data_IF_356708644412
#
_entry.id   IF_356708644412
#
_cell.length_a   1.000
_cell.length_b   1.000
_cell.length_c   1.000
_cell.angle_alpha   90.00
_cell.angle_beta   90.00
_cell.angle_gamma   90.00
#
_symmetry.space_group_name_H-M   'P 1'
#
loop_
_entity.id
_entity.type
_entity.pdbx_description
1 polymer ?
#
# COMPACT_ATOMS: atom_id res chain seq x y z
N UNK A 1 25.20 3.59 -35.22
CA UNK A 1 25.99 3.96 -34.31
C UNK A 1 25.52 3.61 -32.57
N UNK A 2 26.39 3.11 -31.80
CA UNK A 2 25.86 2.28 -30.29
C UNK A 2 25.61 4.02 -29.78
N UNK A 3 24.68 4.20 -29.37
CA UNK A 3 23.84 5.15 -28.83
C UNK A 3 25.28 5.85 -27.48
N UNK A 4 25.50 6.70 -27.78
CA UNK A 4 26.33 7.39 -27.07
C UNK A 4 26.06 8.44 -25.32
N UNK A 5 26.84 7.88 -24.31
CA UNK A 5 26.72 8.22 -23.13
C UNK A 5 26.99 9.53 -22.68
N UNK A 6 26.47 10.41 -22.55
CA UNK A 6 26.48 11.78 -22.30
C UNK A 6 26.55 12.65 -21.23
N UNK A 7 27.48 13.52 -20.50
CA UNK A 7 27.78 14.16 -19.16
C UNK A 7 27.53 15.49 -19.51
N UNK A 8 26.22 15.94 -18.40
CA UNK A 8 26.04 17.25 -18.65
C UNK A 8 26.42 17.90 -17.04
N UNK A 9 27.31 18.63 -16.92
CA UNK A 9 27.15 19.32 -15.90
C UNK A 9 27.06 21.10 -15.60
N UNK A 10 25.64 21.19 -14.94
CA UNK A 10 24.64 22.54 -14.65
C UNK A 10 24.90 22.58 -13.65
N UNK A 11 25.42 24.10 -13.27
CA UNK A 11 25.13 24.69 -11.90
C UNK A 11 26.22 23.62 -11.13
N UNK A 12 27.32 23.79 -11.24
CA UNK A 12 28.01 21.79 -10.85
C UNK A 12 27.25 20.68 -10.03
N UNK A 13 25.83 20.63 -10.92
CA UNK A 13 25.64 18.90 -10.72
C UNK A 13 25.71 18.26 -12.08
N UNK A 14 25.85 17.19 -11.90
CA UNK A 14 26.42 16.25 -12.90
C UNK A 14 25.13 14.84 -13.23
N UNK A 15 24.70 15.53 -14.61
CA UNK A 15 23.55 14.37 -14.95
C UNK A 15 24.21 13.77 -15.98
N UNK A 16 23.42 12.79 -15.92
CA UNK A 16 24.25 11.31 -17.26
C UNK A 16 23.17 10.96 -17.64
N UNK A 17 22.72 10.91 -19.39
CA UNK A 17 22.37 10.36 -20.12
C UNK A 17 22.57 9.82 -21.17
N UNK A 18 21.71 9.07 -22.70
CA UNK A 18 22.27 8.83 -23.10
C UNK A 18 21.93 9.73 -24.67
N UNK A 19 22.31 10.30 -25.69
CA UNK A 19 22.03 10.73 -26.76
C UNK A 19 20.51 10.89 -27.32
N UNK A 20 19.96 9.97 -27.11
CA UNK A 20 18.80 9.31 -28.12
C UNK A 20 17.85 10.88 -27.03
N UNK A 21 18.33 10.42 -25.58
CA UNK A 21 17.35 11.38 -24.85
C UNK A 21 17.39 12.93 -25.30
N UNK A 22 18.11 13.06 -25.51
CA UNK A 22 17.92 14.60 -26.29
C UNK A 22 17.55 15.14 -27.82
N UNK A 23 18.17 13.85 -28.46
CA UNK A 23 17.43 14.27 -29.84
C UNK A 23 16.21 13.81 -29.88
N UNK A 24 15.54 13.64 -28.85
CA UNK A 24 14.19 12.86 -28.90
C UNK A 24 13.36 14.16 -29.22
N UNK A 25 13.69 15.37 -28.50
CA UNK A 25 12.91 16.65 -28.80
C UNK A 25 14.19 17.50 -29.68
N UNK A 26 14.26 16.97 -30.88
CA UNK A 26 15.13 17.63 -31.45
C UNK A 26 14.83 19.27 -31.40
N UNK A 27 13.38 20.12 -31.52
CA UNK A 27 13.57 21.64 -31.40
C UNK A 27 13.73 22.48 -30.48
N UNK A 28 14.64 21.56 -29.37
CA UNK A 28 15.23 22.43 -28.29
C UNK A 28 16.79 22.75 -28.52
N UNK A 29 17.11 23.55 -27.69
CA UNK A 29 18.58 23.31 -27.36
C UNK A 29 19.46 22.62 -27.93
N UNK A 30 19.33 21.66 -26.46
CA UNK A 30 19.92 19.94 -26.45
C UNK A 30 19.95 19.06 -27.80
N UNK A 31 18.49 18.99 -28.07
CA UNK A 31 18.27 18.19 -29.17
C UNK A 31 18.93 18.76 -30.53
N UNK A 32 18.69 19.92 -30.50
CA UNK A 32 19.87 20.81 -31.60
C UNK A 32 21.24 20.21 -31.69
N UNK A 33 21.77 20.61 -30.29
CA UNK A 33 23.23 20.61 -30.22
C UNK A 33 23.90 18.98 -30.29
N UNK A 34 23.08 17.84 -29.78
CA UNK A 34 23.42 16.54 -30.04
C UNK A 34 23.28 16.00 -31.01
N UNK A 35 22.45 16.43 -32.29
CA UNK A 35 22.07 15.92 -33.51
C UNK A 35 23.40 15.66 -34.05
N UNK A 36 23.33 14.69 -35.15
CA UNK A 36 24.64 14.03 -35.80
C UNK A 36 25.61 15.23 -36.88
N UNK A 37 24.95 15.97 -36.99
CA UNK A 37 25.10 17.31 -37.71
C UNK A 37 25.41 18.23 -37.39
N UNK A 38 25.61 18.15 -35.86
CA UNK A 38 25.90 19.48 -34.92
C UNK A 38 27.23 19.54 -34.59
N UNK A 39 28.35 18.58 -34.61
CA UNK A 39 29.32 17.87 -34.21
C UNK A 39 29.85 19.09 -33.65
N UNK A 40 30.67 19.82 -34.99
CA UNK A 40 30.97 21.68 -34.89
C UNK A 40 30.37 22.54 -33.46
N UNK A 41 29.42 22.14 -32.58
CA UNK A 41 28.70 22.69 -31.88
C UNK A 41 29.21 22.53 -30.24
N UNK A 42 29.89 21.43 -30.76
CA UNK A 42 29.93 20.33 -29.39
C UNK A 42 31.36 20.88 -28.92
N UNK A 43 31.17 21.68 -27.70
CA UNK A 43 32.67 21.65 -26.90
C UNK A 43 33.00 20.99 -25.62
N UNK A 44 33.21 19.97 -26.17
CA UNK A 44 33.48 19.03 -24.60
C UNK A 44 34.37 18.85 -24.05
N UNK A 45 34.73 19.09 -22.67
CA UNK A 45 35.65 19.14 -21.89
C UNK A 45 36.76 17.87 -22.11
N UNK A 46 35.87 16.60 -21.75
CA UNK A 46 36.63 15.26 -21.84
C UNK A 46 35.65 14.31 -22.94
N UNK A 47 35.71 14.80 -24.33
CA UNK A 47 34.92 14.41 -25.00
C UNK A 47 33.45 14.13 -25.17
N UNK A 48 32.95 13.46 -24.13
CA UNK A 48 31.25 13.82 -23.66
C UNK A 48 30.93 13.97 -22.26
N UNK A 49 31.55 15.32 -22.30
CA UNK A 49 31.47 16.14 -20.81
C UNK A 49 31.19 17.42 -21.19
N UNK A 50 30.27 17.67 -20.77
CA UNK A 50 30.05 19.50 -21.23
C UNK A 50 29.56 20.43 -19.96
N UNK A 51 29.12 21.47 -20.24
CA UNK A 51 29.81 22.41 -18.53
C UNK A 51 28.56 23.53 -19.37
N UNK A 52 27.50 24.09 -18.53
CA UNK A 52 26.61 25.03 -18.60
C UNK A 52 26.84 25.95 -17.56
N UNK A 53 26.94 27.06 -17.19
CA UNK A 53 26.39 27.98 -15.82
C UNK A 53 25.37 28.20 -16.34
N UNK A 54 24.38 27.35 -15.49
CA UNK A 54 23.11 27.69 -15.07
C UNK A 54 22.16 26.81 -14.31
N UNK A 55 21.15 27.02 -13.86
CA UNK A 55 20.28 26.89 -12.62
C UNK A 55 20.43 24.89 -12.43
N UNK A 56 21.70 23.98 -12.00
CA UNK A 56 21.06 22.91 -11.71
C UNK A 56 19.74 22.34 -11.12
N UNK A 57 19.31 23.24 -10.18
CA UNK A 57 18.32 22.50 -9.72
C UNK A 57 17.24 22.49 -10.69
N UNK A 58 17.04 23.67 -10.97
CA UNK A 58 16.07 23.43 -12.31
C UNK A 58 16.27 22.74 -13.38
N UNK A 59 17.42 22.32 -13.58
CA UNK A 59 17.74 21.83 -15.12
C UNK A 59 17.42 20.30 -14.45
N UNK A 60 17.27 19.86 -13.63
CA UNK A 60 16.25 18.47 -13.46
C UNK A 60 14.72 18.32 -13.93
N UNK A 61 14.17 19.34 -13.99
CA UNK A 61 12.92 19.48 -14.63
C UNK A 61 12.80 19.36 -15.95
N UNK A 62 14.30 20.19 -16.62
CA UNK A 62 14.47 20.26 -18.26
C UNK A 62 14.55 18.75 -18.67
N UNK A 63 15.67 18.45 -17.50
CA UNK A 63 16.14 16.84 -18.12
C UNK A 63 14.87 15.69 -17.85
N UNK A 64 13.92 15.70 -16.85
CA UNK A 64 12.94 14.99 -16.97
C UNK A 64 11.75 15.54 -18.33
N UNK A 65 11.92 16.46 -18.65
CA UNK A 65 11.35 16.78 -19.99
C UNK A 65 11.34 15.90 -21.28
N UNK A 66 13.16 15.49 -21.33
CA UNK A 66 13.71 15.34 -22.27
C UNK A 66 14.00 13.66 -21.91
N UNK A 67 13.27 13.31 -21.18
CA UNK A 67 13.15 11.80 -20.70
C UNK A 67 11.95 11.43 -21.43
N UNK A 68 10.72 11.84 -21.00
CA UNK A 68 9.43 11.65 -20.76
C UNK A 68 8.40 12.69 -21.92
N UNK A 69 9.38 13.57 -22.67
CA UNK A 69 8.47 14.82 -23.34
C UNK A 69 7.39 15.44 -22.67
N UNK A 70 7.28 15.50 -21.01
CA UNK A 70 6.35 16.19 -19.80
C UNK A 70 6.95 17.04 -19.23
N UNK A 71 6.99 17.96 -19.03
CA UNK A 71 7.32 18.94 -17.94
C UNK A 71 6.96 18.39 -16.70
N UNK A 72 7.44 17.99 -15.76
CA UNK A 72 6.74 17.75 -14.52
C UNK A 72 7.47 18.14 -12.54
N UNK A 73 7.08 19.53 -12.73
CA UNK A 73 7.14 20.20 -11.77
C UNK A 73 6.25 20.37 -10.90
N UNK A 74 6.02 19.57 -9.59
CA UNK A 74 4.91 19.03 -9.14
C UNK A 74 4.91 20.45 -8.30
N UNK A 75 3.81 21.34 -8.04
CA UNK A 75 3.56 21.48 -6.76
C UNK A 75 3.53 20.61 -5.21
N UNK A 76 3.99 19.28 -5.20
CA UNK A 76 3.47 18.73 -3.71
C UNK A 76 4.09 18.99 -2.85
N UNK A 77 3.64 20.05 -2.01
CA UNK A 77 3.53 19.76 -0.14
C UNK A 77 5.15 20.30 0.35
N UNK A 78 6.02 19.77 -0.08
CA UNK A 78 7.49 20.51 -0.17
C UNK A 78 7.45 21.70 -1.24
N UNK A 79 7.54 23.28 -0.71
CA UNK A 79 7.89 24.39 -1.76
C UNK A 79 9.12 23.61 -2.76
N UNK A 80 8.61 23.60 -4.44
CA UNK A 80 9.18 23.13 -5.20
C UNK A 80 10.90 24.16 -4.98
N UNK A 81 12.07 23.19 -4.55
CA UNK A 81 13.23 24.08 -4.54
C UNK A 81 13.75 25.30 -5.66
N UNK A 82 12.81 24.96 -6.38
CA UNK A 82 13.20 25.78 -7.42
C UNK A 82 11.65 26.51 -7.57
N UNK A 83 11.79 27.99 -7.82
CA UNK A 83 10.70 28.95 -7.70
C UNK A 83 10.49 28.77 -9.37
N UNK A 84 9.10 29.16 -9.37
CA UNK A 84 8.22 29.54 -10.87
C UNK A 84 9.31 30.48 -11.94
N UNK A 85 9.51 31.25 -11.36
CA UNK A 85 10.36 32.08 -12.43
C UNK A 85 11.64 31.66 -12.78
N UNK A 86 12.93 30.72 -11.67
CA UNK A 86 13.82 30.49 -12.19
C UNK A 86 13.84 28.86 -13.17
N UNK A 87 12.23 28.15 -12.70
CA UNK A 87 11.97 27.46 -14.03
C UNK A 87 11.87 28.11 -15.30
N UNK A 88 10.85 29.18 -15.63
CA UNK A 88 10.37 29.84 -16.76
C UNK A 88 11.80 30.50 -17.86
N UNK A 89 12.98 30.70 -16.40
CA UNK A 89 13.88 31.15 -17.10
C UNK A 89 14.85 30.27 -17.95
N UNK A 90 14.81 29.15 -17.44
CA UNK A 90 15.56 27.68 -17.72
C UNK A 90 14.99 27.18 -18.91
N UNK A 91 13.24 27.14 -18.86
CA UNK A 91 12.51 26.83 -20.26
C UNK A 91 12.82 27.67 -21.47
N UNK A 92 13.45 28.71 -21.20
CA UNK A 92 13.88 29.80 -22.02
C UNK A 92 15.26 29.63 -22.99
N UNK A 93 15.67 29.70 -21.67
CA UNK A 93 17.40 28.98 -22.17
C UNK A 93 17.37 27.69 -23.29
N UNK A 94 16.97 26.79 -22.66
CA UNK A 94 16.72 25.55 -23.17
C UNK A 94 16.05 25.60 -24.64
N UNK A 95 15.50 26.71 -25.12
CA UNK A 95 14.52 26.87 -25.90
C UNK A 95 13.29 25.75 -26.14
N UNK A 96 13.07 25.75 -24.81
CA UNK A 96 11.23 24.58 -24.57
C UNK A 96 10.60 25.63 -24.87
N UNK A 97 9.43 24.72 -25.74
CA UNK A 97 7.86 25.70 -25.77
C UNK A 97 6.89 25.51 -25.03
N UNK A 98 6.92 26.54 -24.04
CA UNK A 98 6.06 27.20 -23.18
C UNK A 98 4.69 26.75 -23.07
N UNK A 99 4.23 27.17 -24.79
CA UNK A 99 2.94 27.14 -24.91
C UNK A 99 1.93 25.73 -24.90
N UNK A 100 2.86 25.09 -25.38
CA UNK A 100 2.25 23.78 -25.32
C UNK A 100 2.25 23.04 -23.86
N UNK A 101 2.77 23.05 -22.77
CA UNK A 101 3.73 22.69 -22.08
C UNK A 101 3.35 22.64 -20.03
N UNK A 102 2.73 24.77 -19.90
CA UNK A 102 2.18 24.78 -19.33
C UNK A 102 0.50 24.31 -19.64
N UNK A 103 -0.19 24.32 -20.40
CA UNK A 103 -1.35 24.22 -20.41
C UNK A 103 -1.41 22.78 -20.04
N UNK A 104 -0.80 21.76 -20.90
CA UNK A 104 -0.67 20.17 -20.35
C UNK A 104 -0.20 20.32 -18.60
N UNK A 105 0.62 21.79 -18.44
CA UNK A 105 1.24 20.91 -16.84
C UNK A 105 0.22 21.60 -15.89
N UNK A 106 -0.41 22.55 -16.20
CA UNK A 106 -2.22 22.75 -15.30
C UNK A 106 -3.12 21.88 -15.13
N UNK A 107 -3.16 20.88 -16.56
CA UNK A 107 -4.25 19.86 -16.38
C UNK A 107 -3.46 18.78 -16.18
N UNK A 108 -2.43 18.64 -16.45
CA UNK A 108 -2.18 17.24 -14.89
C UNK A 108 -1.59 17.53 -14.02
N UNK A 109 -1.79 19.14 -13.11
CA UNK A 109 -1.54 19.08 -12.11
C UNK A 109 -3.15 18.91 -11.15
N UNK A 110 -3.88 19.38 -12.29
CA UNK A 110 -5.62 19.11 -11.52
C UNK A 110 -5.61 17.82 -11.52
N UNK A 111 -5.49 16.76 -12.56
CA UNK A 111 -5.59 15.88 -12.92
C UNK A 111 -4.80 14.52 -11.27
N UNK A 112 -3.56 15.22 -11.23
CA UNK A 112 -2.96 14.84 -10.40
C UNK A 112 -3.37 15.55 -9.08
N UNK A 113 -3.93 16.13 -7.87
CA UNK A 113 -5.02 16.58 -7.26
C UNK A 113 -5.89 15.78 -7.25
N UNK A 114 -6.74 15.83 -8.23
CA UNK A 114 -8.03 14.41 -8.19
C UNK A 114 -7.12 12.83 -7.92
N UNK A 115 -6.11 13.11 -8.50
CA UNK A 115 -5.74 11.04 -8.52
C UNK A 115 -5.50 10.93 -6.92
N UNK A 116 -4.72 12.07 -6.51
CA UNK A 116 -4.37 12.03 -4.70
C UNK A 116 -5.56 11.81 -4.21
N UNK A 117 -6.78 12.73 -4.21
CA UNK A 117 -7.56 13.14 -3.36
C UNK A 117 -8.43 11.59 -3.45
N UNK A 118 -8.38 11.26 -5.15
CA UNK A 118 -9.32 9.42 -4.71
C UNK A 118 -8.36 8.32 -4.54
N UNK A 119 -7.09 8.47 -4.46
CA UNK A 119 -6.18 7.84 -3.65
C UNK A 119 -6.15 7.75 -1.84
N UNK A 120 -6.45 8.97 -1.47
CA UNK A 120 -7.03 8.89 -0.39
C UNK A 120 -8.29 8.47 0.61
N UNK A 121 -9.19 8.41 -0.71
CA UNK A 121 -10.77 7.95 -0.47
C UNK A 121 -9.94 5.69 -0.64
N UNK A 122 -9.11 5.63 -1.63
CA UNK A 122 -9.47 4.06 -1.49
C UNK A 122 -8.25 3.60 -0.20
N UNK A 123 -7.76 4.45 0.09
CA UNK A 123 -6.83 4.02 1.12
C UNK A 123 -7.82 4.31 2.52
N UNK A 124 -8.68 5.14 2.54
CA UNK A 124 -9.49 4.97 3.51
C UNK A 124 -10.67 3.69 3.77
N UNK A 125 -11.45 3.62 2.17
CA UNK A 125 -12.08 2.32 2.02
C UNK A 125 -10.93 1.20 2.18
N UNK A 126 -10.32 0.70 2.21
CA UNK A 126 -9.52 -0.57 2.65
C UNK A 126 -8.83 -0.45 3.45
N UNK A 127 -8.52 0.62 4.58
CA UNK A 127 -8.45 0.62 6.12
C UNK A 127 -9.52 0.43 6.98
N UNK A 128 -10.63 1.17 6.92
CA UNK A 128 -11.86 1.02 7.20
C UNK A 128 -12.21 -0.47 7.35
N UNK A 129 -12.31 -1.15 6.04
CA UNK A 129 -12.55 -2.71 5.52
C UNK A 129 -12.24 -3.29 6.78
N UNK A 130 -10.76 -3.05 6.59
CA UNK A 130 -9.83 -4.22 6.93
C UNK A 130 -9.93 -3.89 9.17
N UNK A 131 -9.94 -2.74 9.45
CA UNK A 131 -9.71 -2.55 10.67
C UNK A 131 -10.54 -2.33 11.54
N UNK A 132 -12.15 -2.35 11.16
CA UNK A 132 -13.41 -1.60 11.55
C UNK A 132 -14.34 -2.92 11.83
N UNK A 133 -13.77 -3.72 10.22
CA UNK A 133 -14.91 -4.48 10.40
C UNK A 133 -16.31 -4.09 10.14
N UNK A 134 -16.01 -3.05 9.81
CA UNK A 134 -17.85 -1.97 9.78
C UNK A 134 -18.00 -1.61 8.14
N UNK A 135 -19.35 -1.77 8.16
CA UNK A 135 -20.22 -1.91 6.90
C UNK A 135 -20.43 -0.52 5.95
N UNK A 136 -19.82 0.81 7.08
CA UNK A 136 -20.69 1.48 6.65
C UNK A 136 -19.33 3.14 6.63
N UNK A 137 -18.82 4.17 5.94
CA UNK A 137 -18.44 5.18 6.16
C UNK A 137 -19.24 6.37 5.66
N UNK A 138 -19.17 7.17 6.83
CA UNK A 138 -19.96 9.04 6.28
C UNK A 138 -18.60 10.07 6.31
N UNK A 139 -19.09 10.27 5.50
CA UNK A 139 -17.55 11.78 5.28
C UNK A 139 -18.28 13.10 5.16
N UNK A 140 -18.32 14.05 5.38
CA UNK A 140 -18.83 15.52 5.44
C UNK A 140 -18.24 16.32 4.63
N UNK A 141 -17.99 16.94 3.64
CA UNK A 141 -17.29 17.95 3.13
C UNK A 141 -17.69 19.61 2.78
N UNK A 142 -17.81 20.05 3.81
CA UNK A 142 -17.98 22.03 3.93
C UNK A 142 -17.90 22.66 3.10
N UNK A 143 -18.29 23.86 2.68
CA UNK A 143 -17.75 24.63 1.46
C UNK A 143 -17.34 26.12 2.65
N UNK A 144 -17.52 26.33 3.47
CA UNK A 144 -17.07 27.44 3.95
C UNK A 144 -15.76 27.63 4.82
N UNK A 145 -15.36 26.28 5.33
CA UNK A 145 -13.71 26.16 5.64
C UNK A 145 -13.21 25.30 5.12
N UNK A 146 -13.79 23.97 4.10
CA UNK A 146 -12.91 22.88 3.29
C UNK A 146 -12.83 22.13 4.12
N UNK A 147 -13.33 21.89 5.38
CA UNK A 147 -13.03 20.83 6.35
C UNK A 147 -13.93 19.37 6.23
N UNK A 148 -12.97 18.71 6.28
CA UNK A 148 -13.36 17.35 5.82
C UNK A 148 -13.97 16.76 7.43
N UNK A 149 -15.16 16.46 7.40
CA UNK A 149 -15.25 15.61 8.96
C UNK A 149 -15.86 14.55 8.32
N UNK A 150 -14.89 13.16 8.69
CA UNK A 150 -15.39 12.12 8.78
C UNK A 150 -14.86 11.74 10.20
N UNK A 151 -15.80 10.63 10.42
CA UNK A 151 -15.98 9.43 11.65
C UNK A 151 -14.83 8.87 12.63
N UNK A 152 -13.87 8.89 11.44
CA UNK A 152 -12.30 8.08 11.92
C UNK A 152 -11.34 8.94 11.97
N UNK A 153 -10.06 8.10 12.25
CA UNK A 153 -8.80 8.63 12.81
C UNK A 153 -7.64 9.29 11.54
N UNK A 154 -8.53 9.29 10.64
CA UNK A 154 -7.93 9.35 9.07
C UNK A 154 -8.13 10.66 8.43
N UNK A 155 -8.84 11.81 9.21
CA UNK A 155 -8.86 13.36 9.00
C UNK A 155 -7.90 13.86 8.34
N UNK A 156 -6.25 13.63 9.24
CA UNK A 156 -5.17 13.95 8.57
C UNK A 156 -4.88 13.48 7.50
N UNK A 157 -5.44 12.40 6.40
CA UNK A 157 -4.77 12.32 5.06
C UNK A 157 -5.97 13.28 4.10
N UNK A 158 -6.65 13.72 4.75
CA UNK A 158 -7.21 14.84 4.02
C UNK A 158 -7.04 16.53 4.14
N UNK A 159 -6.03 16.32 5.00
CA UNK A 159 -5.16 17.89 5.19
C UNK A 159 -5.19 18.38 4.30
N UNK A 160 -4.45 17.80 3.46
CA UNK A 160 -3.56 18.45 1.87
C UNK A 160 -5.03 18.82 1.11
N UNK A 161 -6.34 18.54 1.19
CA UNK A 161 -7.14 18.88 0.18
C UNK A 161 -8.13 20.45 1.08
N UNK A 162 -7.70 20.83 2.14
CA UNK A 162 -8.00 21.62 2.90
C UNK A 162 -8.33 22.78 2.39
N UNK A 163 -9.02 23.17 1.09
CA UNK A 163 -9.35 24.16 0.16
C UNK A 163 -9.60 23.94 -1.27
N UNK A 164 -9.58 22.58 -1.62
CA UNK A 164 -9.90 22.30 -3.02
C UNK A 164 -11.14 20.94 -2.77
N UNK A 165 -11.16 20.19 -1.75
CA UNK A 165 -11.88 18.99 -1.90
C UNK A 165 -13.64 19.45 -2.36
N UNK A 166 -14.17 20.33 -1.21
CA UNK A 166 -15.56 20.50 -2.24
C UNK A 166 -15.50 20.54 -3.41
N UNK A 167 -14.58 21.55 -3.95
CA UNK A 167 -14.65 21.68 -5.85
C UNK A 167 -13.97 20.68 -6.55
N UNK A 168 -13.65 20.05 -6.03
CA UNK A 168 -13.10 18.56 -6.82
C UNK A 168 -14.51 17.44 -6.68
N UNK A 169 -15.50 17.79 -5.67
CA UNK A 169 -16.42 17.18 -5.62
C UNK A 169 -17.49 17.33 -6.80
N UNK A 170 -17.50 19.09 -6.59
CA UNK A 170 -18.67 19.71 -7.07
C UNK A 170 -18.49 19.41 -8.73
N UNK A 171 -17.01 19.54 -9.72
CA UNK A 171 -17.20 19.09 -10.83
C UNK A 171 -16.66 17.85 -11.05
N UNK A 172 -16.43 16.68 -10.20
CA UNK A 172 -16.14 15.39 -10.54
C UNK A 172 -16.76 14.36 -9.66
N UNK A 173 -17.66 14.44 -9.11
CA UNK A 173 -18.30 13.19 -7.94
C UNK A 173 -19.03 12.27 -8.48
N UNK A 174 -19.09 12.33 -9.58
CA UNK A 174 -20.25 11.57 -10.45
C UNK A 174 -18.50 10.34 -11.51
N UNK A 175 -17.63 11.04 -12.05
CA UNK A 175 -16.63 10.28 -12.51
C UNK A 175 -15.75 9.48 -10.92
N UNK A 176 -15.59 10.48 -10.05
CA UNK A 176 -15.06 9.61 -8.49
C UNK A 176 -16.10 8.30 -7.91
N UNK A 177 -17.26 8.43 -8.14
CA UNK A 177 -18.38 7.26 -7.57
C UNK A 177 -17.99 6.69 -8.47
N UNK A 178 -18.10 6.49 -10.31
CA UNK A 178 -18.06 5.26 -11.35
C UNK A 178 -16.96 4.48 -10.90
N UNK A 179 -15.60 5.31 -10.34
CA UNK A 179 -14.16 4.84 -10.45
C UNK A 179 -14.53 4.10 -9.08
N UNK A 180 -14.62 3.92 -7.87
CA UNK A 180 -14.89 3.55 -6.77
C UNK A 180 -15.60 2.68 -6.62
N UNK A 181 -16.94 2.87 -7.24
CA UNK A 181 -17.91 1.50 -7.02
C UNK A 181 -16.85 0.45 -8.13
N UNK A 182 -16.71 0.76 -9.32
CA UNK A 182 -15.98 0.06 -10.55
C UNK A 182 -14.87 -1.41 -9.54
N UNK A 183 -14.04 -0.14 -9.19
CA UNK A 183 -12.94 -0.43 -7.96
C UNK A 183 -13.52 -1.15 -6.75
N UNK A 184 -13.73 -1.10 -6.31
CA UNK A 184 -14.46 -2.15 -5.06
C UNK A 184 -15.78 -2.82 -5.02
N UNK A 185 -16.14 -2.80 -6.61
CA UNK A 185 -17.56 -3.71 -6.96
C UNK A 185 -17.60 -4.84 -6.47
N UNK A 186 -16.43 -6.16 -6.22
CA UNK A 186 -15.93 -6.86 -5.73
C UNK A 186 -16.23 -6.99 -4.16
N UNK A 187 -16.30 -5.78 -3.39
CA UNK A 187 -16.51 -5.38 -1.86
C UNK A 187 -17.66 -5.58 -1.63
N UNK A 188 -18.53 -5.15 -3.05
CA UNK A 188 -20.12 -4.42 -2.65
C UNK A 188 -20.33 -3.06 -2.38
N UNK A 189 -19.05 -2.29 -2.53
CA UNK A 189 -19.41 -1.13 -2.40
C UNK A 189 -20.64 -0.40 -3.37
N UNK A 190 -21.48 0.33 -2.65
CA UNK A 190 -22.15 1.21 -2.83
C UNK A 190 -21.61 2.68 -2.09
N UNK A 191 -22.05 3.46 -3.05
CA UNK A 191 -21.99 5.45 -2.92
C UNK A 191 -22.79 6.36 -3.71
N UNK A 192 -23.52 6.84 -2.36
CA UNK A 192 -24.30 7.54 -1.91
C UNK A 192 -23.70 9.52 -1.65
N UNK A 193 -24.20 9.95 -2.87
CA UNK A 193 -23.58 11.76 -2.49
C UNK A 193 -24.44 12.54 -2.14
N UNK A 194 -25.24 13.31 -0.99
CA UNK A 194 -26.08 14.41 -1.49
C UNK A 194 -25.44 15.89 -1.19
N UNK A 195 -26.05 16.52 -1.57
CA UNK A 195 -25.32 18.37 -1.79
C UNK A 195 -26.23 19.04 -0.76
N UNK A 196 -26.04 19.09 0.54
CA UNK A 196 -26.82 19.87 1.09
C UNK A 196 -26.34 21.40 1.27
N UNK A 197 -27.60 22.25 1.58
CA UNK A 197 -27.39 23.70 1.99
C UNK A 197 -28.07 23.87 3.12
N UNK A 198 -26.81 24.18 4.07
CA UNK A 198 -27.06 24.69 5.43
C UNK A 198 -27.34 26.36 5.76
N UNK A 199 -28.29 26.88 6.32
CA UNK A 199 -28.57 28.59 6.68
C UNK A 199 -28.29 28.34 8.12
N UNK A 200 -27.56 29.40 8.74
CA UNK A 200 -27.42 29.69 10.07
C UNK A 200 -27.37 31.49 10.32
N UNK A 201 -28.29 32.17 10.77
CA UNK A 201 -28.03 33.17 11.23
C UNK A 201 -27.23 34.33 10.14
N UNK A 202 -27.90 34.61 9.15
CA UNK A 202 -27.46 35.16 8.41
C UNK A 202 -26.19 34.58 7.01
N UNK A 203 -25.90 33.16 7.33
CA UNK A 203 -24.69 32.83 6.88
C UNK A 203 -25.49 31.28 6.40
N UNK A 204 -25.19 30.83 5.07
CA UNK A 204 -25.39 29.62 4.41
C UNK A 204 -23.93 28.74 3.70
N UNK A 205 -24.03 27.76 4.20
CA UNK A 205 -22.68 26.85 3.78
C UNK A 205 -23.62 25.64 2.80
N UNK A 206 -22.80 25.52 2.43
CA UNK A 206 -23.07 23.70 1.47
C UNK A 206 -22.30 22.61 2.15
N UNK A 207 -22.48 21.62 1.91
CA UNK A 207 -21.73 20.26 2.15
C UNK A 207 -22.32 19.37 1.53
N UNK A 208 -20.85 18.27 0.97
CA UNK A 208 -21.36 17.43 0.49
C UNK A 208 -21.32 16.42 1.54
N UNK A 209 -22.56 15.17 1.88
CA UNK A 209 -22.47 14.22 2.99
C UNK A 209 -22.41 12.69 1.62
N UNK A 210 -21.48 12.01 2.15
CA UNK A 210 -20.87 10.75 1.31
C UNK A 210 -21.05 10.05 2.22
N UNK A 211 -21.76 8.48 1.95
CA UNK A 211 -22.25 7.22 2.56
C UNK A 211 -21.61 6.64 1.73
N UNK A 212 -20.85 5.91 2.05
CA UNK A 212 -20.07 5.05 1.28
C UNK A 212 -20.57 3.20 2.15
N UNK A 213 -21.07 2.51 2.02
CA UNK A 213 -21.53 1.30 2.27
C UNK A 213 -20.68 -0.22 1.53
N UNK A 214 -20.68 -1.09 2.17
CA UNK A 214 -20.08 -2.63 1.51
C UNK A 214 -20.73 -3.67 2.32
N UNK A 215 -20.40 -4.99 1.76
CA UNK A 215 -20.85 -5.94 2.07
C UNK A 215 -19.88 -6.34 3.35
N UNK A 216 -20.42 -7.11 4.09
CA UNK A 216 -20.05 -7.45 5.40
C UNK A 216 -18.47 -8.19 5.17
N UNK A 217 -17.23 -7.50 6.07
CA UNK A 217 -16.00 -8.31 5.74
C UNK A 217 -15.95 -10.10 6.63
N UNK A 218 -16.99 -10.02 7.23
CA UNK A 218 -17.64 -11.19 7.90
C UNK A 218 -17.57 -12.31 6.85
N UNK A 219 -18.79 -11.79 6.80
CA UNK A 219 -19.74 -12.98 5.33
C UNK A 219 -18.40 -12.75 3.96
N UNK A 220 -18.08 -12.24 3.98
CA UNK A 220 -16.66 -12.51 2.23
C UNK A 220 -15.98 -13.14 3.02
N UNK A 221 -15.53 -13.43 4.23
CA UNK A 221 -14.06 -14.16 4.30
C UNK A 221 -15.02 -15.64 4.84
N UNK A 222 -15.68 -15.62 5.32
CA UNK A 222 -16.45 -17.43 5.71
C UNK A 222 -16.70 -18.02 3.91
N UNK A 223 -17.36 -17.11 2.97
CA UNK A 223 -17.66 -17.51 1.66
C UNK A 223 -16.23 -17.54 0.71
N UNK A 224 -15.27 -16.79 1.02
CA UNK A 224 -13.63 -17.24 0.51
C UNK A 224 -13.10 -18.49 0.64
N UNK A 225 -13.42 -18.88 2.25
CA UNK A 225 -12.54 -19.91 2.77
C UNK A 225 -13.08 -21.06 1.97
N UNK A 226 -14.69 -21.29 1.58
CA UNK A 226 -15.01 -22.34 0.52
C UNK A 226 -14.21 -22.07 -0.89
N UNK A 227 -13.97 -21.09 -1.59
CA UNK A 227 -13.59 -20.69 -2.51
C UNK A 227 -11.93 -21.06 -2.74
N UNK A 228 -10.89 -20.87 -1.71
CA UNK A 228 -9.70 -21.33 -1.77
C UNK A 228 -9.15 -22.44 -2.46
N UNK A 229 -10.45 -23.48 -2.28
CA UNK A 229 -10.13 -24.99 -3.31
C UNK A 229 -9.51 -24.74 -4.86
N UNK A 230 -10.52 -23.25 -5.45
CA UNK A 230 -10.37 -23.13 -6.73
C UNK A 230 -9.21 -22.02 -7.32
N UNK A 231 -8.49 -21.05 -6.22
CA UNK A 231 -7.37 -20.11 -6.48
C UNK A 231 -6.00 -21.10 -6.02
N UNK A 232 -6.05 -21.77 -5.95
CA UNK A 232 -4.49 -22.64 -6.12
C UNK A 232 -3.88 -23.44 -7.48
N UNK A 233 -3.44 -22.36 -8.08
CA UNK A 233 -2.09 -22.92 -9.01
C UNK A 233 -1.27 -23.76 -8.53
N UNK A 234 -1.22 -25.13 -7.60
CA UNK A 234 -0.33 -25.88 -7.23
C UNK A 234 0.08 -26.46 -8.72
N UNK A 235 1.74 -25.67 -9.39
CA UNK A 235 2.10 -26.25 -10.18
C UNK A 235 3.42 -26.71 -9.38
N UNK A 236 4.41 -28.42 -9.63
CA UNK A 236 5.40 -28.75 -8.94
C UNK A 236 6.63 -27.73 -9.56
N UNK A 237 7.57 -27.47 -8.68
CA UNK A 237 8.49 -27.00 -9.16
C UNK A 237 9.53 -27.80 -10.23
N UNK A 238 9.75 -27.02 -11.35
CA UNK A 238 10.02 -27.31 -12.21
C UNK A 238 11.42 -26.57 -12.35
N UNK A 239 12.94 -26.84 -11.92
CA UNK A 239 13.98 -27.07 -12.74
C UNK A 239 14.96 -27.51 -11.51
N UNK A 240 15.93 -28.70 -11.78
CA UNK A 240 16.89 -29.04 -11.26
C UNK A 240 18.34 -28.22 -11.51
N UNK A 241 18.28 -27.39 -11.44
CA UNK A 241 19.84 -26.75 -12.29
C UNK A 241 20.75 -25.63 -11.31
N UNK A 242 20.94 -26.10 -10.12
CA UNK A 242 21.39 -24.74 -9.41
C UNK A 242 22.47 -23.67 -9.67
N UNK A 243 21.70 -22.94 -10.76
CA UNK A 243 22.72 -21.91 -11.38
C UNK A 243 21.79 -20.83 -10.32
N UNK A 244 22.77 -20.27 -9.60
CA UNK A 244 22.61 -18.90 -8.93
C UNK A 244 22.47 -17.70 -9.95
N UNK A 245 21.09 -17.44 -10.64
CA UNK A 245 20.75 -16.11 -11.22
C UNK A 245 20.49 -15.76 -10.24
N UNK A 246 20.72 -14.64 -9.88
CA UNK A 246 20.44 -12.73 -9.41
C UNK A 246 19.20 -12.62 -9.94
N UNK A 247 18.28 -13.31 -9.65
CA UNK A 247 16.91 -13.03 -10.09
C UNK A 247 16.46 -14.21 -10.05
N UNK A 248 16.43 -15.12 -9.19
CA UNK A 248 15.77 -16.55 -9.55
C UNK A 248 14.13 -16.40 -9.70
N UNK A 249 13.91 -15.77 -10.67
CA UNK A 249 12.38 -15.74 -10.84
C UNK A 249 12.11 -17.07 -11.82
N UNK A 250 12.38 -18.20 -11.04
CA UNK A 250 12.30 -19.36 -12.06
C UNK A 250 11.05 -19.44 -12.72
N UNK A 251 11.03 -19.97 -14.00
CA UNK A 251 10.20 -19.44 -15.30
C UNK A 251 8.51 -20.18 -15.17
N UNK A 252 8.27 -19.97 -13.67
CA UNK A 252 6.63 -19.94 -13.38
C UNK A 252 5.83 -19.50 -14.37
N UNK A 253 5.51 -18.71 -14.96
CA UNK A 253 5.01 -17.52 -15.69
C UNK A 253 5.26 -17.22 -16.50
N UNK A 254 4.92 -18.00 -18.23
CA UNK A 254 5.70 -18.10 -19.03
C UNK A 254 4.83 -16.73 -20.02
N UNK A 255 3.94 -16.02 -19.79
CA UNK A 255 3.00 -14.84 -19.90
C UNK A 255 3.75 -13.78 -20.02
N UNK A 256 4.43 -13.63 -18.82
CA UNK A 256 4.67 -12.16 -18.30
C UNK A 256 6.05 -11.30 -18.76
N UNK A 257 6.54 -10.73 -19.28
CA UNK A 257 7.91 -10.29 -19.33
C UNK A 257 8.69 -10.96 -19.10
N UNK A 258 9.33 -11.42 -17.49
CA UNK A 258 10.44 -11.60 -16.90
C UNK A 258 9.98 -13.19 -17.25
N UNK A 259 8.90 -14.02 -16.83
CA UNK A 259 8.79 -14.94 -17.16
C UNK A 259 8.92 -15.76 -18.69
N UNK A 260 8.64 -14.87 -19.80
CA UNK A 260 9.48 -14.93 -21.12
C UNK A 260 10.70 -14.62 -20.94
N UNK A 261 11.49 -13.99 -20.69
CA UNK A 261 12.59 -13.63 -20.97
C UNK A 261 13.85 -14.66 -20.56
N UNK A 262 13.52 -15.20 -19.10
CA UNK A 262 13.99 -16.44 -18.54
C UNK A 262 13.74 -17.44 -18.66
N UNK A 263 13.00 -17.93 -19.97
CA UNK A 263 12.63 -18.94 -20.60
C UNK A 263 14.15 -19.71 -21.14
N UNK A 264 14.42 -21.23 -21.39
CA UNK A 264 15.05 -21.29 -22.26
C UNK A 264 15.51 -21.23 -23.36
N UNK A 265 14.81 -21.27 -24.53
CA UNK A 265 14.44 -21.03 -25.36
C UNK A 265 14.76 -19.35 -26.24
N UNK A 266 14.88 -18.44 -24.89
CA UNK A 266 15.32 -17.20 -24.99
C UNK A 266 16.12 -17.12 -24.37
N UNK A 267 17.19 -17.61 -24.21
CA UNK A 267 18.56 -17.74 -23.29
C UNK A 267 19.18 -16.75 -24.18
N UNK A 268 19.37 -16.97 -25.56
CA UNK A 268 20.23 -16.09 -26.81
C UNK A 268 19.58 -14.42 -26.43
N UNK A 269 18.71 -14.03 -26.27
CA UNK A 269 18.07 -12.78 -26.56
C UNK A 269 18.35 -12.06 -24.95
N UNK A 270 19.03 -12.88 -23.65
CA UNK A 270 19.55 -11.92 -22.96
C UNK A 270 20.85 -11.21 -22.73
N UNK A 271 21.17 -9.96 -22.31
CA UNK A 271 21.91 -9.45 -22.63
C UNK A 271 22.27 -8.78 -20.91
N UNK A 272 22.68 -9.37 -20.35
CA UNK A 272 23.16 -9.13 -19.05
C UNK A 272 24.64 -7.81 -18.99
N UNK A 273 24.68 -7.13 -18.04
CA UNK A 273 25.88 -6.57 -17.81
C UNK A 273 26.91 -6.73 -17.69
N UNK A 274 26.95 -7.62 -16.59
CA UNK A 274 27.91 -7.93 -15.95
C UNK A 274 27.43 -9.56 -15.62
N UNK A 275 27.99 -10.95 -16.00
CA UNK A 275 27.79 -12.06 -15.85
C UNK A 275 26.15 -12.14 -16.30
N UNK A 276 25.43 -12.15 -14.53
CA UNK A 276 23.94 -12.62 -14.53
C UNK A 276 22.95 -11.11 -14.80
N UNK A 277 23.73 -9.78 -14.19
CA UNK A 277 23.16 -8.80 -13.70
C UNK A 277 22.44 -8.54 -14.68
N UNK A 278 20.93 -7.97 -14.35
CA UNK A 278 20.31 -7.29 -15.49
C UNK A 278 19.84 -5.97 -14.23
N UNK A 279 19.93 -4.97 -15.43
CA UNK A 279 19.59 -3.34 -15.21
C UNK A 279 18.12 -3.44 -16.02
N UNK A 280 16.92 -2.89 -15.43
CA UNK A 280 16.13 -2.07 -15.46
C UNK A 280 15.75 -0.35 -14.97
N UNK A 281 15.49 0.33 -15.83
CA UNK A 281 15.56 1.63 -15.46
C UNK A 281 13.97 1.78 -14.96
N UNK A 282 13.20 1.32 -13.65
CA UNK A 282 12.04 1.20 -13.67
C UNK A 282 12.03 1.73 -12.21
N UNK A 283 10.92 1.66 -11.88
CA UNK A 283 10.67 2.10 -10.06
C UNK A 283 10.96 1.14 -9.15
N UNK A 284 12.09 0.60 -8.61
CA UNK A 284 12.62 -0.19 -7.77
C UNK A 284 11.72 -0.71 -6.73
N UNK A 285 10.85 0.79 -5.94
CA UNK A 285 9.84 0.38 -4.74
C UNK A 285 8.90 -0.77 -5.03
N UNK A 286 8.28 -0.46 -6.66
CA UNK A 286 6.98 -1.09 -6.79
C UNK A 286 7.32 -2.51 -7.09
N UNK A 287 8.59 -2.60 -7.64
CA UNK A 287 9.32 -3.86 -8.22
C UNK A 287 9.19 -5.14 -7.63
N UNK A 288 9.67 -4.68 -5.64
CA UNK A 288 8.96 -5.60 -4.72
C UNK A 288 7.92 -6.28 -5.14
N UNK A 289 6.77 -5.63 -5.55
CA UNK A 289 5.95 -6.53 -5.80
C UNK A 289 5.50 -7.40 -7.12
N UNK A 290 6.24 -6.96 -7.81
CA UNK A 290 6.62 -7.49 -8.87
C UNK A 290 6.75 -9.00 -8.80
N UNK A 291 8.33 -8.99 -7.84
CA UNK A 291 8.94 -10.45 -7.67
C UNK A 291 7.86 -10.95 -6.83
N UNK A 292 7.33 -10.39 -5.92
CA UNK A 292 6.24 -11.57 -4.96
C UNK A 292 5.46 -12.21 -5.64
N UNK A 293 4.85 -11.54 -6.59
CA UNK A 293 4.12 -12.02 -7.37
C UNK A 293 4.92 -13.45 -8.11
N UNK A 294 5.76 -13.42 -8.29
CA UNK A 294 6.61 -14.54 -8.61
C UNK A 294 7.03 -15.65 -8.11
N UNK A 295 7.43 -15.10 -7.27
CA UNK A 295 7.41 -16.05 -5.95
C UNK A 295 6.74 -17.11 -5.48
N UNK A 296 5.34 -16.04 -5.34
CA UNK A 296 4.17 -16.63 -4.29
C UNK A 296 3.05 -17.06 -5.18
N UNK A 297 2.58 -16.45 -6.50
CA UNK A 297 2.25 -16.84 -7.39
C UNK A 297 0.77 -15.69 -7.42
N UNK A 298 1.09 -14.92 -6.11
CA UNK A 298 -0.27 -14.16 -5.34
C UNK A 298 0.15 -13.02 -6.00
N UNK A 299 -0.55 -11.95 -6.12
CA UNK A 299 -0.19 -10.12 -5.59
C UNK A 299 -0.56 -9.50 -4.96
N UNK A 300 -0.05 -9.49 -3.70
CA UNK A 300 -0.70 -8.82 -2.94
C UNK A 300 0.26 -7.22 -2.33
N UNK A 301 -1.11 -6.21 -2.71
CA UNK A 301 -1.34 -4.98 -2.74
C UNK A 301 -0.95 -4.20 -1.43
N UNK A 302 0.38 -3.57 -1.07
CA UNK A 302 0.06 -2.95 0.18
C UNK A 302 -1.26 -1.95 0.91
N UNK A 303 -1.19 -1.90 2.45
CA UNK A 303 -2.64 -1.32 2.64
C UNK A 303 -2.26 -0.39 2.75
N UNK A 304 -0.94 0.51 2.69
CA UNK A 304 -0.49 1.72 3.14
C UNK A 304 0.31 1.89 1.73
N UNK A 305 0.55 2.97 1.26
CA UNK A 305 1.69 3.15 0.52
C UNK A 305 2.75 4.54 0.98
N UNK A 306 3.73 3.71 0.63
CA UNK A 306 4.98 4.51 1.23
C UNK A 306 5.42 5.55 -0.05
N UNK A 307 5.96 5.17 -0.65
CA UNK A 307 7.04 6.63 -1.79
C UNK A 307 6.48 6.63 -3.09
N UNK A 308 5.54 5.89 -3.53
CA UNK A 308 4.90 5.30 -4.89
C UNK A 308 3.28 4.96 -4.59
N UNK A 309 2.49 4.82 -5.72
CA UNK A 309 1.06 4.94 -5.86
C UNK A 309 0.43 4.18 -6.41
N UNK A 310 -0.94 3.78 -6.05
CA UNK A 310 -0.91 2.62 -7.04
C UNK A 310 -1.28 2.31 -8.72
N UNK A 311 -1.11 3.95 -8.89
CA UNK A 311 -1.20 3.62 -10.47
C UNK A 311 0.58 3.76 -10.66
N UNK A 312 1.32 4.06 -10.30
CA UNK A 312 2.82 3.33 -10.24
C UNK A 312 3.18 2.24 -10.38
N UNK A 313 2.08 1.44 -9.36
CA UNK A 313 2.51 0.47 -9.67
C UNK A 313 1.35 -0.66 -11.01
N UNK A 314 0.59 -0.09 -11.32
CA UNK A 314 -0.26 -0.67 -12.39
C UNK A 314 0.66 -0.61 -13.42
N UNK A 315 1.10 0.57 -13.88
CA UNK A 315 2.12 1.06 -14.56
C UNK A 315 3.53 -0.17 -14.86
N UNK A 316 3.91 -0.41 -13.51
CA UNK A 316 5.05 -1.56 -13.32
C UNK A 316 4.14 -2.73 -14.02
N UNK A 317 3.06 -3.20 -13.56
CA UNK A 317 2.02 -4.66 -14.21
C UNK A 317 2.41 -4.62 -15.06
N UNK A 318 1.70 -3.30 -15.98
CA UNK A 318 1.88 -3.34 -17.44
C UNK A 318 3.18 -3.58 -18.07
N UNK A 319 3.99 -2.71 -17.70
CA UNK A 319 5.17 -3.07 -17.85
C UNK A 319 5.80 -4.45 -17.96
N UNK A 320 5.42 -5.03 -16.99
CA UNK A 320 6.36 -6.65 -16.82
C UNK A 320 4.92 -7.61 -17.08
N UNK A 321 4.05 -7.08 -17.68
CA UNK A 321 2.53 -7.65 -17.87
C UNK A 321 2.26 -8.86 -17.63
N UNK A 322 2.18 -8.75 -16.56
CA UNK A 322 1.26 -9.10 -14.82
C UNK A 322 0.35 -9.06 -15.44
N UNK A 323 -0.82 -10.07 -15.60
CA UNK A 323 -2.37 -10.08 -15.50
C UNK A 323 -2.83 -9.45 -13.88
N UNK A 324 -3.63 -8.18 -14.42
CA UNK A 324 -4.28 -7.30 -13.02
C UNK A 324 -5.81 -7.28 -13.63
N UNK A 325 -6.39 -8.03 -12.59
CA UNK A 325 -7.51 -7.58 -12.24
C UNK A 325 -7.73 -6.56 -11.22
N UNK A 326 -8.03 -5.29 -11.49
CA UNK A 326 -8.03 -4.22 -10.44
C UNK A 326 -9.07 -4.67 -9.07
N UNK A 327 -10.31 -5.14 -9.29
CA UNK A 327 -11.38 -5.19 -8.14
C UNK A 327 -10.79 -6.58 -7.44
N UNK A 328 -10.34 -7.84 -8.19
CA UNK A 328 -10.66 -8.93 -7.80
C UNK A 328 -9.02 -8.72 -6.78
N UNK A 329 -8.01 -8.10 -7.50
CA UNK A 329 -6.41 -7.95 -6.63
C UNK A 329 -6.91 -7.15 -5.07
N UNK A 330 -6.97 -6.58 -5.24
CA UNK A 330 -7.77 -5.36 -4.39
C UNK A 330 -9.13 -6.34 -2.96
N UNK A 331 -9.64 -6.80 -3.89
CA UNK A 331 -11.03 -7.45 -2.68
C UNK A 331 -9.98 -8.61 -1.99
N UNK A 332 -9.18 -9.70 -2.75
CA UNK A 332 -8.13 -11.17 -2.35
C UNK A 332 -7.57 -10.44 -1.41
N UNK A 333 -6.70 -9.12 -1.54
CA UNK A 333 -5.52 -8.77 -1.00
C UNK A 333 -6.15 -8.05 0.50
N UNK A 334 -7.12 -7.41 0.65
CA UNK A 334 -7.77 -6.91 1.54
C UNK A 334 -8.46 -8.39 2.44
N UNK A 335 -8.78 -9.43 2.31
CA UNK A 335 -9.18 -10.53 2.77
C UNK A 335 -8.40 -11.42 3.17
N UNK A 336 -7.20 -11.18 2.52
CA UNK A 336 -5.68 -12.14 2.88
C UNK A 336 -4.97 -11.36 4.09
N UNK A 337 -5.42 -9.78 4.22
CA UNK A 337 -4.81 -8.88 5.11
C UNK A 337 -5.56 -9.03 6.30
N UNK A 338 -7.42 -9.13 6.02
CA UNK A 338 -7.66 -10.00 7.76
C UNK A 338 -7.27 -11.09 7.96
N UNK A 339 -7.01 -12.08 7.05
CA UNK A 339 -7.22 -13.44 7.37
C UNK A 339 -5.86 -13.46 8.98
N UNK A 340 -5.01 -12.49 8.12
CA UNK A 340 -3.60 -12.55 8.62
C UNK A 340 -3.66 -11.97 9.64
N UNK A 341 -4.63 -10.83 9.96
CA UNK A 341 -4.69 -10.44 11.37
C UNK A 341 -5.66 -11.36 11.87
N UNK A 342 -6.67 -11.80 11.66
CA UNK A 342 -6.88 -12.74 12.35
C UNK A 342 -5.89 -14.13 13.04
N UNK A 343 -5.42 -14.69 12.22
CA UNK A 343 -4.37 -15.79 12.15
C UNK A 343 -3.42 -15.51 13.36
N UNK A 344 -2.77 -14.02 13.01
CA UNK A 344 -1.60 -14.00 13.95
C UNK A 344 -2.28 -12.80 15.51
N UNK A 345 -3.92 -13.15 15.78
CA UNK A 345 -4.50 -12.68 17.06
C UNK A 345 -4.65 -14.53 17.52
N UNK A 346 -4.77 -15.53 16.59
CA UNK A 346 -4.85 -16.57 17.03
C UNK A 346 -3.75 -17.88 17.55
N UNK A 347 -2.34 -17.17 16.84
CA UNK A 347 -1.17 -17.42 17.55
C UNK A 347 -0.45 -16.72 18.47
N UNK A 348 -1.00 -15.83 18.94
CA UNK A 348 -1.16 -14.77 20.40
C UNK A 348 -1.71 -15.60 21.15
N UNK A 349 -3.07 -16.38 21.36
CA UNK A 349 -3.56 -16.19 22.33
C UNK A 349 -2.81 -18.54 22.04
N UNK A 350 -2.58 -19.34 21.44
CA UNK A 350 -1.73 -20.67 21.41
C UNK A 350 -0.57 -20.20 22.23
N UNK A 351 0.74 -19.30 21.83
CA UNK A 351 1.40 -19.28 22.81
C UNK A 351 1.29 -18.46 24.48
N UNK A 352 0.13 -17.78 24.30
CA UNK A 352 -0.32 -17.19 25.50
C UNK A 352 -0.54 -18.70 26.90
N UNK A 353 -1.27 -19.60 25.72
CA UNK A 353 -1.80 -20.76 26.78
C UNK A 353 -0.65 -21.84 26.76
N UNK A 354 0.20 -21.67 25.80
CA UNK A 354 1.81 -22.70 25.89
C UNK A 354 2.60 -22.22 27.48
N UNK A 355 2.72 -20.82 27.26
CA UNK A 355 3.49 -20.06 28.40
C UNK A 355 2.72 -20.63 29.57
N UNK A 356 1.25 -19.69 29.83
CA UNK A 356 0.40 -20.42 30.95
C UNK A 356 1.00 -21.75 31.72
N UNK A 357 1.28 -22.98 30.48
CA UNK A 357 1.35 -23.89 30.87
C UNK A 357 2.73 -24.10 31.50
N UNK A 358 3.51 -23.39 31.12
CA UNK A 358 5.27 -23.46 31.80
C UNK A 358 5.06 -23.08 32.75
N UNK A 359 4.05 -22.62 33.45
CA UNK A 359 3.83 -21.62 35.18
C UNK A 359 3.28 -22.78 35.62
N UNK A 360 2.17 -24.44 35.18
CA UNK A 360 1.43 -24.97 35.45
C UNK A 360 0.42 -23.83 36.04
N UNK A 361 0.04 -23.03 35.34
CA UNK A 361 -1.49 -22.09 35.07
C UNK A 361 -2.40 -22.64 34.18
N UNK A 362 -3.61 -23.17 34.79
CA UNK A 362 -5.01 -23.35 34.07
C UNK A 362 -5.96 -22.50 33.98
N UNK A 363 -5.92 -21.29 34.64
CA UNK A 363 -7.23 -20.38 34.50
C UNK A 363 -6.69 -18.63 34.17
N UNK A 364 -6.87 -18.25 32.60
CA UNK A 364 -6.95 -17.18 32.20
C UNK A 364 -7.48 -16.27 31.89
N UNK A 365 -7.87 -15.13 32.78
CA UNK A 365 -8.72 -14.28 32.68
C UNK A 365 -7.99 -12.90 31.84
N UNK A 366 -9.17 -12.88 30.64
CA UNK A 366 -8.34 -11.06 30.02
C UNK A 366 -9.04 -10.11 30.22
N UNK A 367 -8.99 -9.28 30.48
CA UNK A 367 -10.40 -7.89 30.37
C UNK A 367 -9.71 -6.88 29.53
N UNK A 368 -10.38 -6.19 28.89
CA UNK A 368 -10.00 -5.54 27.46
C UNK A 368 -11.08 -4.31 28.43
N UNK A 369 -10.23 -3.21 28.86
CA UNK A 369 -10.41 -2.33 29.70
C UNK A 369 -10.06 -0.36 28.91
N UNK A 370 -10.39 0.18 28.12
CA UNK A 370 -9.89 1.40 27.62
C UNK A 370 -8.93 1.15 26.69
N UNK A 371 -7.88 1.75 26.87
CA UNK A 371 -6.55 1.24 25.73
C UNK A 371 -5.73 0.32 26.67
N UNK A 372 -5.87 -0.40 27.49
CA UNK A 372 -5.44 -1.13 27.99
C UNK A 372 -6.07 -3.20 28.75
N UNK A 373 -5.00 -3.64 28.31
CA UNK A 373 -5.75 -4.96 28.58
C UNK A 373 -5.21 -5.50 30.25
N UNK A 374 -6.18 -5.77 31.18
CA UNK A 374 -5.67 -6.22 32.28
C UNK A 374 -5.86 -7.69 32.55
N UNK A 375 -4.09 -8.35 32.42
CA UNK A 375 -4.56 -10.15 32.63
C UNK A 375 -4.37 -10.45 34.17
N UNK A 376 -5.69 -11.03 34.45
CA UNK A 376 -5.27 -12.09 35.95
C UNK A 376 -5.37 -13.28 35.50
N UNK A 377 -4.20 -13.46 35.66
CA UNK A 377 -3.66 -14.93 35.43
C UNK A 377 -3.62 -15.85 36.52
N UNK A 378 -4.82 -16.34 37.01
CA UNK A 378 -4.68 -17.72 38.21
C UNK A 378 -4.54 -19.18 38.08
N UNK A 379 -3.37 -19.62 38.55
CA UNK A 379 -2.94 -20.75 39.26
C UNK A 379 -4.08 -21.46 40.01
N UNK A 380 -4.85 -22.93 39.84
CA UNK A 380 -5.73 -23.00 40.64
C UNK A 380 -4.79 -23.90 41.84
N UNK A 381 -5.37 -22.83 43.63
CA UNK A 381 -5.97 -23.69 44.34
C UNK A 381 -6.87 -22.72 44.87
N UNK A 382 -8.36 -22.45 45.10
CA UNK A 382 -9.25 -22.03 45.95
C UNK A 382 -8.68 -21.27 47.64
N UNK A 383 -7.72 -22.27 47.74
CA UNK A 383 -7.05 -22.62 49.57
C UNK A 383 -6.07 -21.14 49.29
N UNK A 384 -5.39 -21.06 48.87
CA UNK A 384 -3.97 -20.17 48.32
C UNK A 384 -3.76 -19.30 47.01
N UNK A 385 -4.36 -18.50 47.41
CA UNK A 385 -3.98 -17.08 45.93
C UNK A 385 -2.79 -17.13 45.96
N UNK A 386 -1.75 -17.45 45.05
CA UNK A 386 -0.46 -17.34 45.17
C UNK A 386 -0.22 -16.72 43.70
N UNK A 387 -0.81 -14.89 44.26
CA UNK A 387 -0.20 -14.02 42.26
C UNK A 387 1.04 -14.15 42.26
N UNK A 388 1.24 -14.78 41.54
CA UNK A 388 2.40 -15.08 40.85
C UNK A 388 2.48 -13.55 39.97
N UNK A 389 3.09 -12.25 40.46
CA UNK A 389 3.33 -11.57 39.64
C UNK A 389 4.39 -12.02 38.50
N UNK A 390 3.61 -12.29 37.50
CA UNK A 390 4.76 -13.12 36.32
C UNK A 390 4.56 -11.57 34.84
N UNK A 391 6.27 -11.02 35.29
CA UNK A 391 6.34 -9.97 34.29
C UNK A 391 6.44 -10.44 32.84
N UNK A 392 7.15 -11.45 32.68
CA UNK A 392 6.85 -12.32 31.22
C UNK A 392 5.60 -12.41 30.94
N UNK A 393 4.27 -13.21 31.30
CA UNK A 393 3.45 -13.19 30.52
C UNK A 393 2.65 -11.93 30.45
N UNK A 394 2.23 -10.89 31.47
CA UNK A 394 2.46 -9.73 31.63
C UNK A 394 2.77 -8.63 30.81
N UNK A 395 4.24 -8.49 30.20
CA UNK A 395 5.11 -7.64 29.05
C UNK A 395 4.14 -8.81 27.65
N UNK A 396 4.22 -10.01 27.65
CA UNK A 396 3.53 -10.78 26.19
C UNK A 396 2.30 -10.52 26.13
N UNK A 397 0.95 -10.27 27.14
CA UNK A 397 0.28 -9.62 26.36
C UNK A 397 0.00 -8.35 26.30
N UNK A 398 0.53 -7.45 27.03
CA UNK A 398 0.76 -5.95 26.48
C UNK A 398 1.11 -6.17 25.09
N UNK A 399 2.23 -6.44 24.79
CA UNK A 399 2.89 -6.50 23.60
C UNK A 399 2.48 -7.09 21.92
N UNK A 400 1.34 -8.02 22.59
CA UNK A 400 0.79 -9.09 21.24
C UNK A 400 -1.09 -8.71 21.57
N UNK A 401 -1.65 -8.28 22.31
CA UNK A 401 -2.98 -7.69 22.24
C UNK A 401 -3.20 -6.54 22.37
N UNK A 402 -3.47 -5.82 21.14
CA UNK A 402 -3.28 -4.60 21.07
C UNK A 402 -4.88 -4.44 20.81
N UNK A 403 -5.44 -3.38 21.82
CA UNK A 403 -6.82 -2.90 22.44
C UNK A 403 -7.50 -2.72 21.11
N UNK A 404 -7.64 -2.35 20.40
CA UNK A 404 -8.96 -2.19 19.33
C UNK A 404 -8.85 -2.87 18.00
N UNK A 405 -7.47 -3.02 17.67
CA UNK A 405 -7.90 -4.37 16.76
C UNK A 405 -8.03 -5.59 17.71
N UNK A 406 -7.74 -6.15 18.48
CA UNK A 406 -7.83 -7.38 19.15
C UNK A 406 -9.50 -7.75 19.54
N UNK A 407 -10.18 -6.05 19.86
CA UNK A 407 -11.97 -6.05 20.71
C UNK A 407 -12.51 -6.41 18.80
N UNK A 408 -11.37 -5.75 17.87
CA UNK A 408 -13.07 -5.50 16.84
C UNK A 408 -13.09 -6.89 16.29
N UNK A 409 -11.69 -7.95 16.22
CA UNK A 409 -11.60 -8.91 15.66
C UNK A 409 -12.48 -10.04 16.44
N UNK A 410 -12.59 -9.89 18.12
CA UNK A 410 -13.35 -10.57 18.88
C UNK A 410 -14.85 -10.64 18.90
N UNK A 411 -14.61 -8.97 18.30
CA UNK A 411 -16.63 -8.68 18.27
C UNK A 411 -17.26 -9.68 17.16
N UNK A 412 -15.93 -10.02 15.99
CA UNK A 412 -16.70 -9.91 14.68
C UNK A 412 -16.61 -11.59 14.49
N UNK A 413 -15.41 -12.00 15.11
CA UNK A 413 -14.63 -13.55 15.00
C UNK A 413 -14.42 -13.83 16.15
N UNK A 414 -14.73 -14.07 17.01
CA UNK A 414 -14.51 -14.25 18.54
C UNK A 414 -14.97 -15.94 18.80
N UNK A 415 -15.92 -16.35 17.87
CA UNK A 415 -16.49 -17.82 17.60
C UNK A 415 -15.50 -18.71 16.89
N UNK A 416 -15.03 -18.18 15.68
CA UNK A 416 -13.85 -19.17 15.06
C UNK A 416 -12.94 -18.94 15.58
N UNK A 417 -12.52 -18.22 16.60
CA UNK A 417 -10.86 -18.31 17.82
C UNK A 417 -11.29 -19.13 18.64
N UNK A 418 -12.42 -19.63 19.19
CA UNK A 418 -12.81 -20.36 20.59
C UNK A 418 -13.09 -21.46 19.89
N UNK A 419 -13.54 -21.90 18.13
CA UNK A 419 -13.82 -23.01 18.07
C UNK A 419 -12.10 -23.52 17.60
N UNK A 420 -11.14 -22.46 17.22
CA UNK A 420 -9.73 -23.38 16.63
C UNK A 420 -9.02 -23.57 17.68
N UNK A 421 -9.36 -22.63 18.94
CA UNK A 421 -8.31 -22.94 20.21
C UNK A 421 -9.08 -24.54 20.74
N UNK A 422 -10.34 -24.59 21.15
CA UNK A 422 -10.81 -25.96 21.50
C UNK A 422 -10.40 -27.19 21.02
N UNK A 423 -10.53 -26.91 19.57
CA UNK A 423 -9.78 -27.81 18.54
C UNK A 423 -8.35 -28.02 18.81
N UNK A 424 -7.34 -27.46 18.99
CA UNK A 424 -5.88 -27.59 18.81
C UNK A 424 -5.55 -28.20 20.40
N UNK A 425 -6.19 -27.50 21.74
CA UNK A 425 -5.81 -28.03 22.81
C UNK A 425 -6.58 -29.13 23.44
N UNK A 426 -7.36 -29.83 22.77
CA UNK A 426 -8.20 -30.62 22.96
C UNK A 426 -7.67 -31.65 24.07
N UNK A 427 -6.72 -32.14 24.26
CA UNK A 427 -5.71 -33.20 24.94
C UNK A 427 -6.10 -31.91 26.79
N UNK A 428 -5.73 -30.55 26.40
CA UNK A 428 -5.91 -30.14 27.91
C UNK A 428 -7.48 -29.88 28.42
N UNK A 429 -8.63 -30.38 28.13
CA UNK A 429 -9.79 -29.89 27.50
C UNK A 429 -10.76 -28.39 27.55
N UNK A 430 -9.65 -27.79 26.85
CA UNK A 430 -10.09 -26.49 26.84
C UNK A 430 -11.54 -25.85 27.00
N UNK A 431 -11.74 -25.13 27.82
CA UNK A 431 -12.91 -24.50 27.50
C UNK A 431 -12.31 -22.79 27.79
N UNK A 432 -13.02 -22.49 26.43
CA UNK A 432 -13.49 -20.79 26.64
C UNK A 432 -14.67 -20.10 26.73
N UNK A 433 -14.35 -18.82 27.19
CA UNK A 433 -15.83 -17.84 27.33
C UNK A 433 -15.62 -16.43 27.16
N UNK A 434 -16.19 -16.47 26.25
CA UNK A 434 -16.69 -14.46 26.09
C UNK A 434 -17.51 -13.81 26.22
N UNK A 435 -17.65 -13.22 27.22
CA UNK A 435 -18.51 -12.15 28.05
C UNK A 435 -18.05 -10.59 27.52
N UNK A 436 -19.25 -9.74 26.34
CA UNK A 436 -19.51 -8.70 26.66
C UNK A 436 -20.36 -8.10 27.59
N UNK A 437 -19.58 -7.24 28.69
CA UNK A 437 -20.18 -6.26 29.40
C UNK A 437 -20.82 -4.93 28.83
N UNK A 438 -21.85 -4.19 29.64
CA UNK A 438 -22.48 -2.86 28.80
C UNK A 438 -21.46 -1.71 28.90
N UNK A 439 -20.15 -1.83 30.05
CA UNK A 439 -19.40 -1.12 29.74
C UNK A 439 -18.42 -1.14 28.73
N UNK A 440 -18.84 -1.83 27.49
CA UNK A 440 -17.90 -2.11 26.40
C UNK A 440 -16.57 -2.92 26.96
N UNK A 441 -17.04 -3.66 28.22
CA UNK A 441 -15.31 -4.33 28.61
C UNK A 441 -15.83 -6.01 27.98
N UNK A 442 -14.68 -6.23 26.87
CA UNK A 442 -14.72 -7.67 26.74
C UNK A 442 -14.06 -8.13 27.64
N UNK A 443 -14.08 -9.57 28.12
CA UNK A 443 -13.71 -10.46 28.76
C UNK A 443 -14.25 -11.98 28.36
N UNK A 444 -12.22 -12.32 28.52
CA UNK A 444 -12.10 -13.75 27.77
C UNK A 444 -11.48 -14.28 29.04
N UNK A 445 -11.95 -15.63 29.36
CA UNK A 445 -11.88 -16.40 30.45
C UNK A 445 -11.59 -17.61 29.25
N UNK A 446 -10.27 -18.04 29.96
CA UNK A 446 -9.66 -19.51 29.19
C UNK A 446 -9.49 -20.55 30.09
N UNK A 447 -10.03 -21.84 30.76
CA UNK A 447 -9.53 -22.84 31.71
C UNK A 447 -9.25 -24.10 30.74
N UNK A 448 -8.28 -24.66 31.56
CA UNK A 448 -7.72 -25.95 31.40
C UNK A 448 -7.94 -27.02 32.33
N UNK A 449 -7.15 -28.50 32.06
CA UNK A 449 -7.08 -29.13 32.82
C UNK A 449 -5.58 -29.64 32.77
N UNK A 450 -4.84 -29.96 33.74
CA UNK A 450 -3.45 -30.57 33.72
C UNK A 450 -4.00 -32.43 34.12
N UNK A 451 -5.14 -32.49 34.27
CA UNK A 451 -5.22 -34.24 34.06
C UNK A 451 -5.04 -35.20 33.11
N UNK A 452 -5.62 -34.89 32.10
CA UNK A 452 -5.04 -35.48 30.60
C UNK A 452 -3.01 -35.48 30.96
N UNK A 453 -2.52 -34.37 31.16
CA UNK A 453 -1.31 -34.44 31.35
C UNK A 453 -0.14 -35.50 31.61
N UNK A 454 -0.92 -35.46 33.24
CA UNK A 454 -0.51 -36.28 34.32
C UNK A 454 -0.90 -37.96 33.77
N UNK A 455 -1.96 -38.23 33.45
CA UNK A 455 -2.19 -39.27 32.44
C UNK A 455 -0.87 -40.07 31.69
N UNK A 456 -0.25 -39.10 31.11
CA UNK A 456 0.52 -39.15 29.77
C UNK A 456 2.18 -39.11 30.31
N UNK A 457 2.09 -38.78 31.87
CA UNK A 457 3.66 -38.93 32.54
C UNK A 457 4.29 -39.71 32.92
N UNK A 458 4.52 -40.71 31.98
CA UNK A 458 4.97 -42.31 32.60
C UNK A 458 6.07 -42.15 33.22
#
# INVERSE_FOLDING_TARGET
>A
MSDEKIILIVGGIRYETLRSTFTAQPETLLGTMFRDQNEYIKNSVNGNEYFFDRNGEAFYYIMEFYRTGKLLWTTEIKEPQVTYQQLNEELDYFQINKSEIFSSLASKTAISTIGQFISSLEQLIISHYINNFDRGIYLEIRSDNNNIHCSNNLKSRFDQFKGCAFDILSNTKNQIKRYLVETFCELGLKWECLRKIYKYNNTSYQSFEINITFSSPVERLLKSESAQAHISFIQAPINTSEQKIILNVGGKKPTTLLGTMFQDRNKCMRHPINGNEYFFDRNSEAFYYILEFYRTGKLTLPTEFGNFTYKQLEEELDYFQIPFNRPTVICSSVLETIRNNINTLILAFEELIIRCCKYFINYIKLEFKGNKILTSIDGSDNSKRHYYDLPDLRNFCTSKFMYYETRVILDNMGKHIEDHLVKRFVDLGLKYESRQNYNSIHLITISFSFENVYKNFK
#
